data_IF_039650864557
#
_entry.id   IF_039650864557
#
_cell.length_a   1.000
_cell.length_b   1.000
_cell.length_c   1.000
_cell.angle_alpha   90.00
_cell.angle_beta   90.00
_cell.angle_gamma   90.00
#
_symmetry.space_group_name_H-M   'P 1'
#
loop_
_entity.id
_entity.type
_entity.pdbx_description
1 polymer ?
#
# COMPACT_ATOMS: atom_id res chain seq x y z
N UNK A 1 -83.88 18.10 -52.09
CA UNK A 1 -82.72 18.62 -52.51
C UNK A 1 -81.24 17.83 -51.70
N UNK A 2 -80.12 17.14 -51.91
CA UNK A 2 -79.36 17.25 -51.23
C UNK A 2 -78.11 17.87 -50.84
N UNK A 3 -77.55 18.37 -49.34
CA UNK A 3 -76.28 18.90 -49.67
C UNK A 3 -75.62 17.92 -48.58
N UNK A 4 -74.96 17.80 -48.19
CA UNK A 4 -73.77 17.78 -47.22
C UNK A 4 -72.81 19.06 -47.97
N UNK A 5 -71.67 19.76 -47.09
CA UNK A 5 -70.16 18.74 -46.74
C UNK A 5 -70.39 19.30 -45.44
N UNK A 6 -68.79 18.30 -45.02
CA UNK A 6 -67.73 18.38 -45.26
C UNK A 6 -66.92 18.46 -43.88
N UNK A 7 -66.54 18.14 -42.94
CA UNK A 7 -65.27 17.86 -42.15
C UNK A 7 -64.68 19.49 -42.03
N UNK A 8 -64.15 20.06 -40.78
CA UNK A 8 -63.06 20.35 -40.40
C UNK A 8 -62.48 19.53 -39.19
N UNK A 9 -61.70 18.69 -38.98
CA UNK A 9 -60.64 18.00 -38.55
C UNK A 9 -59.36 18.91 -38.53
N UNK A 10 -58.89 19.65 -37.84
CA UNK A 10 -57.96 21.01 -37.71
C UNK A 10 -58.09 21.91 -37.06
N UNK A 11 -57.79 22.24 -35.62
CA UNK A 11 -58.10 22.66 -34.81
C UNK A 11 -57.56 22.56 -32.92
N UNK A 12 -57.75 21.51 -33.15
CA UNK A 12 -57.53 20.59 -31.38
C UNK A 12 -56.01 20.03 -31.24
N UNK A 13 -55.06 20.40 -32.35
CA UNK A 13 -53.45 19.38 -32.59
C UNK A 13 -52.78 21.12 -32.35
N UNK A 14 -53.32 21.90 -33.00
CA UNK A 14 -52.08 23.46 -32.49
C UNK A 14 -52.12 23.84 -31.55
N UNK A 15 -53.52 23.65 -30.39
CA UNK A 15 -53.34 24.69 -29.12
C UNK A 15 -52.66 23.62 -28.03
N UNK A 16 -52.94 22.39 -28.43
CA UNK A 16 -52.00 21.23 -27.78
C UNK A 16 -50.39 21.55 -27.69
N UNK A 17 -50.11 21.69 -29.21
CA UNK A 17 -48.65 22.35 -29.55
C UNK A 17 -47.89 23.55 -29.11
N UNK A 18 -48.90 24.83 -29.11
CA UNK A 18 -49.11 25.86 -28.23
C UNK A 18 -48.51 25.84 -27.23
N UNK A 19 -49.57 24.84 -25.80
CA UNK A 19 -49.51 24.90 -24.68
C UNK A 19 -48.23 24.02 -24.40
N UNK A 20 -47.58 23.28 -24.89
CA UNK A 20 -46.59 22.70 -24.72
C UNK A 20 -45.36 23.36 -25.17
N UNK A 21 -45.26 24.09 -26.12
CA UNK A 21 -44.38 24.85 -26.54
C UNK A 21 -43.91 26.08 -25.28
N UNK A 22 -44.82 26.57 -24.50
CA UNK A 22 -45.04 27.84 -23.53
C UNK A 22 -44.74 27.24 -22.34
N UNK A 23 -44.92 26.03 -21.77
CA UNK A 23 -44.72 25.30 -20.65
C UNK A 23 -42.89 25.18 -21.03
N UNK A 24 -42.05 24.69 -21.98
CA UNK A 24 -41.06 24.28 -22.25
C UNK A 24 -39.97 25.54 -22.87
N UNK A 25 -40.59 26.49 -23.02
CA UNK A 25 -40.17 28.35 -23.21
C UNK A 25 -40.12 28.65 -21.45
N UNK A 26 -40.57 28.80 -20.74
CA UNK A 26 -40.76 29.00 -19.31
C UNK A 26 -39.91 27.93 -18.15
N UNK A 27 -39.58 26.61 -18.69
CA UNK A 27 -38.63 25.67 -18.49
C UNK A 27 -37.14 25.83 -18.89
N UNK A 28 -36.79 26.89 -20.11
CA UNK A 28 -35.50 27.39 -20.04
C UNK A 28 -35.12 28.53 -19.69
N UNK A 29 -36.23 29.28 -19.13
CA UNK A 29 -35.91 30.67 -18.39
C UNK A 29 -35.06 30.62 -16.86
N UNK A 30 -35.08 29.69 -16.31
CA UNK A 30 -34.81 29.82 -14.99
C UNK A 30 -33.21 28.75 -15.00
N UNK A 31 -32.26 29.16 -15.72
CA UNK A 31 -30.88 29.20 -15.24
C UNK A 31 -30.96 29.84 -15.21
N UNK A 32 -30.47 30.70 -13.93
CA UNK A 32 -29.92 31.96 -13.84
C UNK A 32 -28.82 31.48 -13.80
N UNK A 33 -27.97 31.44 -14.17
CA UNK A 33 -26.18 31.99 -14.58
C UNK A 33 -26.35 32.70 -13.19
N UNK A 34 -26.01 31.92 -12.05
CA UNK A 34 -25.33 32.04 -11.17
C UNK A 34 -23.75 31.73 -11.87
N UNK A 35 -23.49 33.09 -12.74
CA UNK A 35 -22.12 33.81 -12.38
C UNK A 35 -22.12 33.83 -11.13
N UNK A 36 -21.65 32.45 -10.77
CA UNK A 36 -20.42 32.63 -9.72
C UNK A 36 -19.44 33.16 -9.94
N UNK A 37 -19.28 34.71 -9.80
CA UNK A 37 -17.82 34.85 -9.87
C UNK A 37 -17.27 34.07 -8.81
N UNK A 38 -16.54 32.57 -8.98
CA UNK A 38 -15.35 32.15 -8.10
C UNK A 38 -14.58 33.08 -8.33
N UNK A 39 -15.15 34.33 -7.04
CA UNK A 39 -13.89 34.58 -6.61
C UNK A 39 -13.43 33.30 -5.35
N UNK A 40 -12.40 32.82 -6.25
CA UNK A 40 -11.07 31.54 -6.11
C UNK A 40 -10.47 32.69 -5.42
N UNK A 41 -10.57 33.94 -4.50
CA UNK A 41 -9.99 34.24 -3.29
C UNK A 41 -9.79 33.40 -2.10
N UNK A 42 -9.80 32.38 -2.26
CA UNK A 42 -9.12 31.56 -1.24
C UNK A 42 -7.57 31.77 -1.73
N UNK A 43 -6.72 32.84 -0.69
CA UNK A 43 -5.38 33.28 -1.21
C UNK A 43 -4.78 32.03 -0.44
N UNK A 44 -5.00 31.48 0.64
CA UNK A 44 -4.16 30.08 1.20
C UNK A 44 -4.83 28.95 0.92
N UNK A 45 -4.15 27.73 0.26
CA UNK A 45 -5.12 26.55 -0.47
C UNK A 45 -4.39 25.37 0.81
N UNK A 46 -4.79 24.56 1.14
CA UNK A 46 -4.39 23.48 1.43
C UNK A 46 -4.64 21.97 0.74
N UNK A 47 -3.77 21.00 1.07
CA UNK A 47 -4.20 20.13 -0.01
C UNK A 47 -3.55 18.78 0.85
N UNK A 48 -4.35 17.87 1.26
CA UNK A 48 -3.79 16.68 1.78
C UNK A 48 -4.14 15.66 0.76
N UNK A 49 -2.54 14.70 0.76
CA UNK A 49 -2.91 13.76 -0.12
C UNK A 49 -1.88 12.36 0.02
N UNK A 50 -2.26 11.24 -0.32
CA UNK A 50 -0.93 10.17 -0.22
C UNK A 50 -0.44 9.92 -1.47
N UNK A 51 0.62 8.81 -1.32
CA UNK A 51 1.42 8.81 -2.33
C UNK A 51 0.99 7.80 -3.67
N UNK A 52 -0.35 7.46 -3.30
CA UNK A 52 -1.67 6.79 -4.35
C UNK A 52 -2.66 7.35 -5.19
N UNK A 53 -2.98 8.88 -4.56
CA UNK A 53 -3.54 10.12 -5.09
C UNK A 53 -4.53 10.84 -4.04
N UNK A 54 -5.03 11.49 -4.12
CA UNK A 54 -5.52 12.63 -3.31
C UNK A 54 -5.23 13.74 -3.25
N UNK A 55 -4.59 14.32 -4.79
CA UNK A 55 -4.60 15.56 -5.40
C UNK A 55 -5.54 16.41 -5.62
N UNK A 56 -6.03 17.42 -4.70
CA UNK A 56 -7.31 18.31 -4.91
C UNK A 56 -8.13 18.22 -3.76
N UNK A 57 -9.12 19.41 -3.63
CA UNK A 57 -9.57 19.40 -2.14
C UNK A 57 -10.78 17.98 -1.95
N UNK A 58 -10.49 17.27 -0.94
CA UNK A 58 -11.65 16.35 -0.29
C UNK A 58 -10.91 15.08 -1.38
N UNK A 59 -10.26 14.55 -1.72
CA UNK A 59 -10.02 13.87 -3.10
C UNK A 59 -9.70 12.35 -2.41
N UNK A 60 -9.28 11.27 -3.27
CA UNK A 60 -9.57 9.98 -2.94
C UNK A 60 -7.79 9.56 -2.79
N UNK A 61 -7.56 9.32 -1.96
CA UNK A 61 -6.22 9.41 -1.51
C UNK A 61 -5.43 7.63 -1.93
N UNK A 62 -6.47 7.12 -2.77
CA UNK A 62 -5.84 5.57 -3.77
C UNK A 62 -6.59 4.15 -2.31
N UNK A 63 -6.12 3.00 -2.63
CA UNK A 63 -6.47 1.88 -1.73
C UNK A 63 -4.87 1.28 -1.07
N UNK A 64 -5.29 0.50 0.14
CA UNK A 64 -4.14 0.19 0.76
C UNK A 64 -4.37 -1.15 1.23
N UNK A 65 -3.24 -1.98 1.51
CA UNK A 65 -2.89 -3.52 1.88
C UNK A 65 -2.71 -2.92 3.54
N UNK A 66 -3.53 -3.88 4.61
CA UNK A 66 -2.99 -3.93 5.98
C UNK A 66 -1.49 -3.69 5.99
N UNK A 67 -0.96 -3.24 7.14
CA UNK A 67 0.24 -2.98 6.86
C UNK A 67 1.03 -2.49 5.83
N UNK A 68 0.49 -1.55 5.05
CA UNK A 68 1.02 -0.85 4.09
C UNK A 68 1.76 0.27 4.63
N UNK A 69 2.68 0.91 4.05
CA UNK A 69 3.05 1.77 4.79
C UNK A 69 2.09 3.31 3.98
N UNK A 70 1.44 4.35 4.32
CA UNK A 70 1.02 5.21 3.93
C UNK A 70 1.75 6.74 3.86
N UNK A 71 2.26 7.43 2.82
CA UNK A 71 2.94 8.44 2.95
C UNK A 71 1.46 9.55 2.89
N UNK A 72 2.10 10.53 4.09
CA UNK A 72 0.91 11.52 4.10
C UNK A 72 1.64 13.13 3.58
N UNK A 73 1.29 13.91 2.87
CA UNK A 73 1.87 14.76 2.75
C UNK A 73 0.27 15.88 2.64
N UNK A 74 0.85 16.59 3.28
CA UNK A 74 0.02 18.48 3.10
C UNK A 74 1.10 19.49 1.95
N UNK A 75 0.32 19.79 0.93
CA UNK A 75 1.02 21.14 0.39
C UNK A 75 0.38 22.23 1.00
N UNK A 76 0.91 23.04 1.51
CA UNK A 76 0.04 25.04 1.69
C UNK A 76 0.99 25.99 0.67
N UNK A 77 -0.09 26.77 0.00
CA UNK A 77 0.33 27.51 -1.14
C UNK A 77 -1.00 28.75 -0.61
N UNK A 78 0.29 29.59 -1.20
CA UNK A 78 -0.51 30.98 -0.83
C UNK A 78 -0.90 31.60 -2.82
N UNK A 79 -1.60 31.73 -3.32
CA UNK A 79 -1.84 32.08 -4.74
C UNK A 79 -0.82 31.03 -5.45
N UNK A 80 -0.69 29.87 -4.91
CA UNK A 80 0.19 28.98 -5.83
C UNK A 80 1.30 28.82 -5.79
N UNK A 81 1.77 30.19 -4.85
CA UNK A 81 3.24 29.69 -4.55
C UNK A 81 3.55 28.78 -2.85
N UNK A 82 4.62 28.17 -2.54
CA UNK A 82 5.23 27.24 -1.42
C UNK A 82 5.31 28.43 -0.08
N UNK A 83 4.33 27.82 0.71
CA UNK A 83 4.44 28.60 2.21
C UNK A 83 5.24 27.70 2.95
N UNK A 84 6.56 28.18 3.07
CA UNK A 84 7.20 27.46 4.12
C UNK A 84 7.07 27.88 5.60
N UNK A 85 7.58 27.07 6.52
CA UNK A 85 8.14 27.00 7.98
C UNK A 85 6.44 26.74 8.33
N UNK A 86 5.53 26.51 8.16
CA UNK A 86 4.38 26.41 8.94
C UNK A 86 3.80 25.22 9.50
N UNK A 87 3.19 25.35 10.74
CA UNK A 87 2.96 23.79 11.92
C UNK A 87 1.75 23.63 10.60
N UNK A 88 1.39 22.40 9.93
CA UNK A 88 0.47 21.76 9.94
C UNK A 88 0.00 20.42 10.64
N UNK A 89 -1.24 20.41 11.39
CA UNK A 89 -1.76 19.13 11.96
C UNK A 89 -2.72 18.70 11.52
N UNK A 90 -1.94 17.02 11.26
CA UNK A 90 -2.49 16.00 10.65
C UNK A 90 -3.29 15.16 11.95
N UNK A 91 -4.94 15.18 11.83
CA UNK A 91 -5.44 13.44 12.25
C UNK A 91 -5.97 12.74 11.41
N UNK A 92 -5.51 11.32 11.55
CA UNK A 92 -5.89 10.34 10.85
C UNK A 92 -6.95 9.61 11.53
N UNK A 93 -8.07 9.40 11.37
CA UNK A 93 -9.30 8.68 11.49
C UNK A 93 -9.34 7.06 10.65
N UNK A 94 -9.61 6.09 11.81
CA UNK A 94 -9.57 4.69 11.18
C UNK A 94 -11.48 4.68 10.14
N UNK A 95 -11.27 3.48 10.12
CA UNK A 95 -13.15 3.61 9.53
C UNK A 95 -14.19 3.02 10.02
N UNK A 96 -13.67 3.73 11.53
CA UNK A 96 -14.72 3.75 12.66
C UNK A 96 -15.24 5.06 12.87
N UNK A 97 -14.10 5.93 12.50
CA UNK A 97 -14.15 7.26 12.77
C UNK A 97 -13.31 7.58 14.41
N UNK A 98 -12.46 6.90 14.51
CA UNK A 98 -11.90 6.65 15.13
C UNK A 98 -10.41 7.16 15.49
N UNK A 99 -9.61 8.31 16.36
CA UNK A 99 -8.57 9.31 15.78
C UNK A 99 -7.56 8.27 16.18
N UNK A 100 -6.22 7.33 15.27
CA UNK A 100 -5.38 6.67 15.52
C UNK A 100 -4.06 7.48 15.36
N UNK A 101 -4.18 8.47 15.25
CA UNK A 101 -2.72 9.22 15.15
C UNK A 101 -3.14 11.11 14.83
N UNK A 102 -2.67 11.99 16.49
CA UNK A 102 -2.41 13.20 15.88
C UNK A 102 -1.19 13.75 15.81
N UNK A 103 -1.05 14.25 14.59
CA UNK A 103 0.89 14.81 14.40
C UNK A 103 1.03 16.61 13.71
N UNK A 104 1.62 16.83 14.49
CA UNK A 104 2.09 18.31 13.97
C UNK A 104 3.77 18.40 12.96
N UNK A 105 3.79 18.69 11.76
CA UNK A 105 4.65 19.04 10.94
C UNK A 105 4.59 19.83 10.18
N UNK A 106 6.04 20.74 10.42
CA UNK A 106 6.35 21.75 9.81
C UNK A 106 6.69 21.90 8.50
N UNK A 107 6.15 22.82 7.54
CA UNK A 107 6.37 22.82 5.67
C UNK A 107 7.26 23.39 5.22
N UNK A 108 8.16 22.21 4.56
CA UNK A 108 9.62 22.57 3.90
C UNK A 108 9.80 24.21 2.97
N UNK A 109 10.86 23.68 1.86
CA UNK A 109 10.96 24.84 1.24
C UNK A 109 10.05 24.67 -0.10
N UNK A 110 9.55 23.63 -0.08
CA UNK A 110 8.25 23.82 -1.60
C UNK A 110 6.89 23.64 -0.76
N UNK A 111 6.93 23.99 0.25
CA UNK A 111 5.33 24.11 1.06
C UNK A 111 4.50 23.05 1.97
N UNK A 112 5.76 21.78 1.65
CA UNK A 112 5.09 20.72 2.04
C UNK A 112 5.34 20.13 3.14
N UNK A 113 4.28 19.93 4.21
CA UNK A 113 4.61 18.61 5.35
C UNK A 113 4.19 17.52 5.37
N UNK A 114 5.40 16.68 5.66
CA UNK A 114 4.92 15.18 5.67
C UNK A 114 5.39 14.32 6.65
N UNK A 115 4.65 13.30 6.64
CA UNK A 115 4.75 11.94 7.54
C UNK A 115 4.70 11.04 6.95
N UNK A 116 5.14 9.77 7.63
CA UNK A 116 4.61 8.13 7.12
C UNK A 116 3.58 7.63 8.24
N UNK A 117 3.25 6.95 7.84
CA UNK A 117 2.30 5.63 9.48
C UNK A 117 2.62 4.52 8.78
N UNK A 118 2.03 3.21 9.56
CA UNK A 118 1.38 2.10 8.83
C UNK A 118 0.17 1.63 9.29
N UNK A 119 -0.06 0.84 8.36
CA UNK A 119 -2.03 0.60 8.29
C UNK A 119 -1.30 -0.67 9.58
N UNK A 120 -2.84 -0.91 10.42
CA UNK A 120 -2.35 -1.51 11.03
C UNK A 120 -2.72 -3.16 10.59
N UNK A 121 -2.55 -4.10 10.74
CA UNK A 121 -2.90 -5.67 10.80
C UNK A 121 -4.81 -5.93 10.63
N UNK A 122 -5.49 -6.22 9.67
CA UNK A 122 -6.61 -6.45 9.27
C UNK A 122 -7.76 -6.55 10.07
N UNK A 123 -7.03 -7.83 11.78
CA UNK A 123 -7.79 -8.20 12.71
C UNK A 123 -8.33 -7.31 13.72
N UNK A 124 -7.04 -5.87 13.41
CA UNK A 124 -7.28 -5.03 14.46
C UNK A 124 -8.71 -4.06 13.88
N UNK A 125 -9.78 -4.10 14.84
CA UNK A 125 -10.69 -3.10 14.54
C UNK A 125 -10.92 -2.00 14.24
N UNK A 126 -11.22 -1.56 12.85
CA UNK A 126 -11.21 -0.50 12.60
C UNK A 126 -10.45 -0.47 11.23
N UNK A 127 -9.55 -1.33 10.97
CA UNK A 127 -8.54 -1.19 10.41
C UNK A 127 -9.16 -1.26 8.59
N UNK A 128 -10.31 -2.32 8.31
CA UNK A 128 -10.86 -2.29 7.18
C UNK A 128 -12.05 -1.59 7.06
N UNK A 129 -11.33 -0.80 5.39
CA UNK A 129 -12.10 0.30 5.25
C UNK A 129 -12.00 1.40 4.86
N UNK A 130 -12.91 2.27 4.56
CA UNK A 130 -12.55 3.79 4.33
C UNK A 130 -11.98 4.47 5.72
N UNK A 131 -10.57 5.01 5.61
CA UNK A 131 -9.60 6.03 6.37
C UNK A 131 -9.88 7.22 5.72
N UNK A 132 -9.98 8.41 6.89
CA UNK A 132 -9.59 9.69 6.84
C UNK A 132 -8.98 10.72 7.24
N UNK A 133 -8.40 11.39 6.45
CA UNK A 133 -7.27 12.14 6.94
C UNK A 133 -8.02 13.34 6.99
N UNK A 134 -7.81 13.76 8.50
CA UNK A 134 -7.75 15.92 7.90
C UNK A 134 -6.89 16.84 8.50
N UNK A 135 -6.09 17.67 7.25
CA UNK A 135 -4.85 18.09 7.64
C UNK A 135 -5.66 19.78 7.93
N UNK A 136 -4.75 20.70 8.77
CA UNK A 136 -5.17 21.84 9.12
C UNK A 136 -4.09 22.66 9.60
N UNK A 137 -4.41 23.80 8.83
CA UNK A 137 -3.07 25.04 9.38
C UNK A 137 -3.75 26.32 9.87
N UNK A 138 -2.83 27.04 10.30
CA UNK A 138 -3.33 28.37 11.12
C UNK A 138 -2.06 29.59 10.43
N UNK A 139 -2.75 30.12 9.38
CA UNK A 139 -1.78 31.06 8.89
C UNK A 139 -2.26 32.40 8.95
N UNK A 140 -1.62 33.50 9.65
CA UNK A 140 -2.11 34.79 9.70
C UNK A 140 -3.23 34.93 10.25
N UNK A 141 -3.76 34.37 11.37
CA UNK A 141 -5.43 33.86 11.97
C UNK A 141 -6.26 33.49 10.64
N UNK A 142 -5.86 33.12 10.04
CA UNK A 142 -6.78 32.09 9.45
C UNK A 142 -6.79 30.37 9.29
N UNK A 143 -7.51 29.87 9.22
CA UNK A 143 -7.92 28.37 9.07
C UNK A 143 -8.00 28.17 7.94
N UNK A 144 -6.99 27.29 7.41
CA UNK A 144 -7.00 26.10 6.41
C UNK A 144 -6.89 24.95 6.71
N UNK A 145 -7.93 24.35 5.71
CA UNK A 145 -8.31 22.82 6.12
C UNK A 145 -8.62 21.90 5.24
N UNK A 146 -7.89 20.73 4.79
CA UNK A 146 -8.08 19.84 3.72
C UNK A 146 -8.45 18.21 4.38
N UNK A 147 -9.62 17.87 3.51
CA UNK A 147 -9.49 16.46 3.97
C UNK A 147 -9.36 15.25 2.79
N UNK A 148 -8.41 14.56 3.65
CA UNK A 148 -8.72 13.05 2.06
C UNK A 148 -8.82 11.93 2.53
N UNK A 149 -9.65 11.05 1.95
CA UNK A 149 -10.00 9.44 2.33
C UNK A 149 -9.14 8.31 1.91
N UNK A 150 -9.36 7.43 1.80
CA UNK A 150 -8.48 6.15 1.00
C UNK A 150 -8.73 4.84 1.78
N UNK A 151 -9.14 3.97 1.14
CA UNK A 151 -9.43 2.81 1.30
C UNK A 151 -8.20 1.41 2.20
N UNK A 152 -8.60 0.76 2.88
CA UNK A 152 -8.51 -0.42 3.19
C UNK A 152 -8.80 -1.48 3.55
N UNK A 153 -8.02 -2.56 1.92
CA UNK A 153 -8.43 -3.43 1.81
C UNK A 153 -7.63 -4.54 1.80
N UNK A 154 -8.07 -5.37 2.83
CA UNK A 154 -7.62 -6.99 3.07
C UNK A 154 -7.59 -8.08 1.62
N UNK A 155 -8.33 -7.82 0.71
CA UNK A 155 -8.38 -8.64 0.04
C UNK A 155 -7.20 -8.39 -1.50
N UNK A 156 -6.22 -7.27 -1.21
CA UNK A 156 -5.31 -7.05 -1.48
C UNK A 156 -4.10 -7.64 -2.34
N UNK A 157 -3.67 -8.61 -2.94
CA UNK A 157 -2.76 -9.30 -3.11
C UNK A 157 -1.36 -8.74 -2.76
N UNK A 158 -0.85 -9.18 -1.76
CA UNK A 158 0.48 -8.99 -1.98
C UNK A 158 1.46 -9.88 -2.28
N UNK A 159 2.90 -9.40 -3.08
CA UNK A 159 3.21 -10.44 -3.71
C UNK A 159 4.60 -10.16 -2.99
N UNK A 160 5.67 -11.04 -2.76
CA UNK A 160 6.89 -11.25 -2.45
C UNK A 160 7.76 -11.97 -2.95
N UNK A 161 8.58 -11.36 -3.57
CA UNK A 161 9.66 -12.18 -3.85
C UNK A 161 11.09 -11.78 -3.08
N UNK A 162 11.58 -13.21 -2.59
CA UNK A 162 12.94 -13.18 -2.11
C UNK A 162 13.93 -14.17 -2.99
N UNK A 163 14.92 -13.16 -2.78
CA UNK A 163 16.25 -13.79 -3.89
C UNK A 163 17.58 -13.51 -3.10
N UNK A 164 18.40 -13.87 -4.32
CA UNK A 164 19.65 -13.85 -4.08
C UNK A 164 20.11 -13.15 -4.98
N UNK A 165 20.84 -12.03 -5.22
CA UNK A 165 21.88 -10.85 -6.36
C UNK A 165 23.35 -11.08 -6.19
N UNK A 166 24.25 -11.43 -7.31
CA UNK A 166 25.62 -10.94 -7.58
C UNK A 166 25.53 -9.56 -6.74
N UNK A 167 27.01 -9.54 -6.81
CA UNK A 167 27.53 -7.94 -6.32
C UNK A 167 27.31 -6.96 -7.64
N UNK A 168 27.22 -7.38 -8.77
CA UNK A 168 26.52 -6.66 -9.66
C UNK A 168 25.43 -6.44 -10.54
N UNK A 169 24.09 -6.96 -9.35
CA UNK A 169 22.81 -6.70 -9.28
C UNK A 169 22.16 -7.92 -9.93
N UNK A 170 23.06 -9.26 -10.39
CA UNK A 170 22.17 -10.06 -11.32
C UNK A 170 21.28 -10.79 -10.13
N UNK A 171 20.28 -11.03 -10.49
CA UNK A 171 19.46 -12.35 -9.91
C UNK A 171 19.96 -13.44 -10.30
N UNK A 172 20.14 -14.48 -9.05
CA UNK A 172 20.65 -15.70 -9.27
C UNK A 172 19.74 -16.86 -8.79
N UNK A 173 18.75 -16.11 -8.18
CA UNK A 173 17.38 -17.41 -7.30
C UNK A 173 16.84 -16.31 -7.31
N UNK A 174 15.51 -16.24 -7.47
CA UNK A 174 14.40 -16.30 -6.40
C UNK A 174 13.21 -17.29 -6.53
N UNK A 175 12.29 -16.46 -5.48
CA UNK A 175 11.02 -17.19 -4.84
C UNK A 175 9.90 -16.38 -4.82
N UNK A 176 8.95 -16.59 -5.61
CA UNK A 176 7.35 -15.55 -4.64
C UNK A 176 6.63 -16.35 -3.96
N UNK A 177 6.85 -15.66 -2.57
CA UNK A 177 5.44 -15.89 -1.87
C UNK A 177 4.52 -15.12 -1.89
N UNK A 178 3.47 -15.92 -2.66
CA UNK A 178 2.26 -15.25 -2.64
C UNK A 178 1.01 -15.74 -1.75
N UNK A 179 0.25 -15.26 -0.97
CA UNK A 179 -0.66 -15.39 -0.07
C UNK A 179 0.48 -15.07 1.43
N UNK A 180 -0.24 -14.44 2.36
CA UNK A 180 -0.96 -14.04 3.58
C UNK A 180 -1.76 -12.93 4.20
N UNK A 181 -2.83 -13.47 4.22
CA UNK A 181 -3.93 -12.83 5.40
C UNK A 181 -3.31 -11.87 6.38
N UNK A 182 -2.72 -11.18 7.13
CA UNK A 182 -2.61 -10.23 7.86
C UNK A 182 -1.15 -10.70 8.68
N UNK A 183 -0.86 -9.72 9.35
CA UNK A 183 -0.20 -9.44 10.38
C UNK A 183 1.42 -8.79 10.14
N UNK A 184 2.08 -9.41 9.65
CA UNK A 184 3.52 -9.17 9.40
C UNK A 184 3.84 -9.77 8.64
N UNK A 185 4.51 -10.12 7.19
CA UNK A 185 5.59 -11.10 6.57
C UNK A 185 6.50 -11.55 7.30
N UNK A 186 6.28 -12.92 7.52
CA UNK A 186 7.00 -13.01 8.30
C UNK A 186 7.89 -14.33 7.29
N UNK A 187 8.99 -13.95 7.43
CA UNK A 187 10.35 -14.56 6.04
C UNK A 187 10.89 -15.62 7.56
N UNK A 188 11.03 -17.36 7.65
CA UNK A 188 11.63 -17.68 8.61
C UNK A 188 12.96 -18.47 7.28
N UNK A 189 14.01 -17.90 7.99
CA UNK A 189 15.31 -18.22 7.22
C UNK A 189 16.24 -18.80 8.55
N UNK A 190 17.18 -19.64 7.67
CA UNK A 190 18.25 -20.34 8.26
C UNK A 190 19.04 -19.87 9.18
N UNK A 191 19.59 -20.43 10.55
CA UNK A 191 20.41 -20.25 11.28
C UNK A 191 21.93 -19.12 11.23
N UNK A 192 22.54 -19.46 10.53
CA UNK A 192 23.20 -18.91 9.81
C UNK A 192 23.08 -17.59 9.12
N UNK A 193 21.93 -17.86 8.44
CA UNK A 193 21.67 -16.46 7.86
C UNK A 193 20.80 -15.74 8.93
N UNK A 194 20.42 -16.07 9.58
CA UNK A 194 20.48 -15.29 11.17
C UNK A 194 21.05 -14.65 11.26
N UNK A 195 21.74 -15.35 12.13
CA UNK A 195 23.27 -14.56 12.80
C UNK A 195 24.08 -13.66 12.19
N UNK A 196 23.90 -14.00 10.68
CA UNK A 196 25.06 -12.90 9.81
C UNK A 196 24.03 -11.75 9.68
N UNK A 197 22.92 -11.91 9.56
CA UNK A 197 22.20 -10.58 9.69
C UNK A 197 22.23 -9.98 11.40
N UNK A 198 22.19 -10.33 11.96
CA UNK A 198 22.41 -9.93 13.26
C UNK A 198 23.70 -9.29 13.35
N UNK A 199 24.93 -10.07 13.07
CA UNK A 199 26.15 -9.46 13.39
C UNK A 199 26.15 -8.40 12.33
N UNK A 200 25.46 -7.85 11.07
CA UNK A 200 26.03 -6.97 10.20
C UNK A 200 24.84 -5.32 10.73
N UNK A 201 23.27 -6.29 11.00
CA UNK A 201 22.67 -5.21 10.50
C UNK A 201 22.06 -4.87 12.68
N UNK A 202 22.57 -5.47 13.50
CA UNK A 202 22.34 -5.93 14.99
C UNK A 202 21.17 -6.31 15.48
N UNK A 203 20.37 -5.59 16.30
CA UNK A 203 18.52 -6.56 16.62
C UNK A 203 17.56 -6.18 15.54
N UNK A 204 18.07 -5.29 14.62
CA UNK A 204 16.96 -5.12 13.38
C UNK A 204 16.53 -6.15 12.68
N UNK A 205 15.05 -6.75 13.26
CA UNK A 205 14.36 -7.79 12.47
C UNK A 205 13.48 -7.17 11.53
N UNK A 206 13.61 -6.45 11.43
CA UNK A 206 12.29 -6.01 10.53
C UNK A 206 12.84 -5.04 9.69
N UNK A 207 12.55 -5.14 7.98
CA UNK A 207 12.94 -4.56 6.97
C UNK A 207 11.96 -3.98 5.98
N UNK A 208 12.13 -3.11 5.44
CA UNK A 208 10.99 -2.57 4.57
C UNK A 208 11.31 -2.64 2.85
N UNK A 209 10.82 -3.37 2.35
CA UNK A 209 10.67 -3.75 0.64
C UNK A 209 11.08 -2.41 -0.16
N UNK A 210 11.65 -1.97 -0.79
CA UNK A 210 12.42 -3.55 -1.29
C UNK A 210 14.02 -3.08 -0.38
N UNK A 211 14.44 -4.37 -0.26
CA UNK A 211 15.74 -3.96 0.75
C UNK A 211 16.88 -5.62 -0.21
N UNK A 212 18.17 -4.80 0.31
CA UNK A 212 19.19 -5.70 0.26
C UNK A 212 20.01 -5.63 1.18
N UNK A 213 20.48 -7.09 1.77
CA UNK A 213 21.29 -7.36 2.40
C UNK A 213 22.78 -7.35 2.07
N UNK A 214 23.88 -6.39 2.31
CA UNK A 214 24.99 -6.12 1.67
C UNK A 214 25.86 -7.03 3.08
N UNK A 215 25.89 -7.88 3.02
CA UNK A 215 27.06 -8.88 4.16
C UNK A 215 28.15 -8.96 3.78
N UNK A 216 28.82 -8.41 2.77
CA UNK A 216 30.01 -8.65 1.52
C UNK A 216 30.54 -10.43 1.51
N UNK A 217 28.97 -11.17 0.52
CA UNK A 217 28.83 -12.23 0.10
C UNK A 217 29.10 -12.66 -0.63
N UNK A 218 29.12 -13.76 -1.37
CA UNK A 218 28.89 -14.02 -2.67
C UNK A 218 27.53 -13.67 -3.59
N UNK A 219 26.69 -13.82 -3.02
CA UNK A 219 25.39 -13.17 -3.34
C UNK A 219 24.68 -12.67 -1.84
N UNK A 220 24.17 -11.50 -2.22
CA UNK A 220 23.45 -10.60 -1.25
C UNK A 220 21.67 -11.29 -1.45
N UNK A 221 21.40 -11.32 -0.30
CA UNK A 221 19.60 -11.80 0.07
C UNK A 221 19.17 -10.63 -0.41
N UNK A 222 18.18 -10.15 -1.18
CA UNK A 222 17.38 -9.17 -1.30
C UNK A 222 15.78 -9.63 -1.64
N UNK A 223 14.88 -8.60 -0.84
CA UNK A 223 13.69 -9.11 -1.06
C UNK A 223 12.45 -7.54 -2.50
N UNK A 224 11.74 -7.90 -2.75
CA UNK A 224 11.05 -6.90 -3.27
C UNK A 224 9.38 -7.43 -2.99
N UNK A 225 8.87 -6.27 -3.11
CA UNK A 225 7.18 -6.85 -3.24
C UNK A 225 6.55 -5.45 -3.78
N UNK A 226 5.21 -6.19 -4.14
CA UNK A 226 4.10 -5.48 -4.59
C UNK A 226 2.69 -5.40 -3.73
N UNK A 227 2.45 -4.21 -3.09
CA UNK A 227 2.37 -3.07 -2.64
C UNK A 227 4.61 -3.04 -2.50
N UNK A 228 5.02 -1.74 -2.90
CA UNK A 228 6.30 -1.74 -1.44
C UNK A 228 6.18 -1.67 -0.38
N UNK A 229 6.92 -1.31 0.21
CA UNK A 229 7.81 -0.85 1.74
C UNK A 229 6.55 -1.84 2.67
N UNK A 230 6.43 -2.92 2.50
CA UNK A 230 6.16 -3.76 3.31
C UNK A 230 7.24 -4.36 4.33
N UNK A 231 6.89 -4.47 5.40
CA UNK A 231 7.47 -4.62 6.68
C UNK A 231 7.85 -6.20 6.31
N UNK A 232 9.06 -6.80 7.01
CA UNK A 232 9.48 -7.79 6.37
C UNK A 232 10.29 -8.65 7.67
N UNK A 233 9.37 -9.50 8.55
CA UNK A 233 10.30 -9.82 9.64
C UNK A 233 11.15 -11.04 9.38
N UNK A 234 12.10 -11.11 9.63
CA UNK A 234 12.93 -12.14 9.60
C UNK A 234 12.73 -12.74 11.06
N UNK A 235 12.80 -14.07 10.45
CA UNK A 235 12.49 -15.20 12.06
C UNK A 235 13.45 -16.36 12.00
N UNK A 236 14.03 -16.71 13.34
CA UNK A 236 15.09 -17.80 13.12
C UNK A 236 13.64 -19.40 12.50
N UNK A 237 14.57 -19.88 11.95
CA UNK A 237 14.03 -21.48 11.69
C UNK A 237 14.43 -22.41 12.85
N UNK A 238 13.21 -22.89 13.00
CA UNK A 238 13.08 -24.29 13.81
C UNK A 238 14.32 -25.27 13.78
N UNK A 239 15.47 -25.49 14.05
CA UNK A 239 16.87 -26.21 13.51
C UNK A 239 15.93 -27.62 12.91
N UNK A 240 16.10 -27.61 11.17
CA UNK A 240 15.92 -28.43 10.42
C UNK A 240 14.80 -28.89 10.05
N UNK A 241 13.62 -27.66 10.54
CA UNK A 241 12.17 -27.84 9.99
C UNK A 241 12.28 -27.05 8.81
N UNK A 242 12.10 -27.34 7.80
CA UNK A 242 12.67 -26.55 6.98
C UNK A 242 11.49 -26.17 5.93
N UNK A 243 10.25 -26.74 5.93
CA UNK A 243 8.70 -26.71 5.77
C UNK A 243 8.14 -25.35 6.38
N UNK A 244 8.64 -25.74 7.83
CA UNK A 244 7.81 -24.83 9.41
C UNK A 244 6.66 -25.23 9.59
N UNK A 245 6.68 -26.59 9.32
CA UNK A 245 5.61 -27.14 9.85
C UNK A 245 5.02 -27.72 10.89
N UNK A 246 6.15 -27.30 12.23
CA UNK A 246 6.75 -27.53 13.70
C UNK A 246 7.58 -28.99 13.45
N UNK A 247 7.59 -30.02 12.31
CA UNK A 247 8.01 -31.09 12.87
C UNK A 247 8.87 -31.71 11.71
N UNK A 248 10.01 -31.97 12.24
CA UNK A 248 11.57 -32.57 11.64
C UNK A 248 10.97 -33.86 11.13
N UNK A 249 10.87 -34.32 9.77
CA UNK A 249 10.48 -35.01 9.44
C UNK A 249 11.01 -35.44 8.14
N UNK A 250 10.64 -37.05 7.25
CA UNK A 250 11.17 -37.24 5.84
C UNK A 250 10.70 -35.95 4.39
N UNK A 251 10.07 -35.58 4.94
CA UNK A 251 9.48 -33.87 3.95
C UNK A 251 10.65 -32.96 4.14
N UNK A 252 10.97 -32.59 5.04
CA UNK A 252 12.52 -31.78 5.61
C UNK A 252 14.13 -32.44 4.58
N UNK A 253 13.93 -33.89 4.89
CA UNK A 253 14.84 -34.69 4.67
C UNK A 253 14.65 -34.79 3.03
N UNK A 254 13.64 -34.32 2.43
CA UNK A 254 13.29 -35.26 0.56
C UNK A 254 13.86 -33.48 -0.02
N UNK A 255 13.25 -32.80 0.75
CA UNK A 255 13.52 -30.86 -0.08
C UNK A 255 15.05 -31.06 0.06
N UNK A 256 15.89 -31.69 1.00
CA UNK A 256 17.31 -31.42 1.11
C UNK A 256 17.52 -32.46 0.15
N UNK A 257 17.62 -33.69 -0.10
CA UNK A 257 17.65 -34.71 -0.52
C UNK A 257 17.70 -34.09 -2.40
N UNK A 258 16.27 -33.02 -2.49
CA UNK A 258 15.72 -32.85 -3.88
C UNK A 258 16.79 -32.11 -4.34
N UNK A 259 17.78 -31.05 -3.69
CA UNK A 259 18.38 -29.99 -3.54
C UNK A 259 20.17 -30.13 -3.61
N UNK A 260 19.99 -31.46 -3.07
CA UNK A 260 21.52 -31.86 -3.41
C UNK A 260 22.62 -31.78 -4.32
N UNK A 261 23.81 -30.86 -3.71
CA UNK A 261 24.62 -30.42 -4.79
C UNK A 261 24.34 -29.01 -5.83
N UNK A 262 23.13 -28.74 -5.50
CA UNK A 262 22.61 -27.21 -5.90
C UNK A 262 23.24 -26.31 -5.73
N UNK A 263 23.74 -25.35 -6.05
CA UNK A 263 24.40 -23.88 -6.10
C UNK A 263 23.11 -23.04 -6.06
N UNK A 264 23.06 -21.66 -5.85
CA UNK A 264 21.96 -20.70 -6.66
C UNK A 264 21.92 -20.32 -7.62
N UNK A 265 22.88 -20.73 -8.80
CA UNK A 265 22.54 -20.59 -9.89
C UNK A 265 21.30 -22.18 -10.88
N UNK A 266 21.73 -23.11 -9.76
CA UNK A 266 20.53 -24.53 -9.84
C UNK A 266 19.25 -24.08 -9.71
N UNK A 267 18.50 -24.33 -10.66
CA UNK A 267 17.15 -24.35 -10.77
C UNK A 267 15.97 -25.36 -9.57
N UNK A 268 17.05 -26.30 -9.04
CA UNK A 268 16.58 -26.74 -7.67
C UNK A 268 17.38 -26.30 -6.30
N UNK A 269 17.96 -25.46 -6.66
CA UNK A 269 18.54 -24.43 -5.46
C UNK A 269 17.44 -23.80 -4.14
N UNK A 270 17.67 -24.39 -3.21
CA UNK A 270 16.68 -23.93 -2.26
C UNK A 270 17.33 -22.98 -1.25
N UNK A 271 17.39 -21.86 -0.93
CA UNK A 271 17.56 -21.10 0.03
C UNK A 271 17.25 -22.05 1.64
N UNK A 272 16.45 -22.20 1.82
CA UNK A 272 15.71 -22.99 2.93
C UNK A 272 16.34 -24.17 3.66
N UNK A 273 17.24 -24.81 2.62
CA UNK A 273 17.78 -26.14 2.50
C UNK A 273 19.56 -25.93 2.81
N UNK A 274 19.81 -24.92 2.34
CA UNK A 274 21.19 -24.34 2.73
C UNK A 274 21.42 -23.93 4.17
N UNK A 275 21.36 -24.61 4.92
CA UNK A 275 21.32 -24.56 6.36
C UNK A 275 22.68 -23.31 6.95
N UNK A 276 23.70 -24.26 6.83
CA UNK A 276 24.89 -23.58 6.92
C UNK A 276 24.76 -21.90 6.17
N UNK A 277 24.08 -21.81 4.98
CA UNK A 277 24.37 -20.45 3.87
C UNK A 277 25.83 -20.16 3.65
N UNK A 278 26.18 -21.34 2.83
CA UNK A 278 27.49 -21.36 2.08
C UNK A 278 27.80 -21.68 0.81
N UNK A 279 26.15 -21.49 0.26
CA UNK A 279 25.74 -21.35 -1.11
C UNK A 279 25.65 -22.73 -2.03
N UNK A 280 26.12 -23.75 -0.87
CA UNK A 280 26.38 -25.25 -1.96
C UNK A 280 25.44 -26.24 -0.92
N UNK A 281 24.53 -26.69 -1.24
CA UNK A 281 23.66 -27.37 -0.36
C UNK A 281 24.59 -28.88 -0.74
N UNK A 282 24.77 -29.55 0.30
CA UNK A 282 25.70 -31.03 0.67
C UNK A 282 25.42 -31.61 1.80
N UNK A 283 26.33 -32.85 2.09
CA UNK A 283 26.07 -33.55 2.93
C UNK A 283 26.13 -33.01 4.30
N UNK A 284 26.92 -31.52 4.81
CA UNK A 284 26.51 -31.34 6.00
C UNK A 284 25.41 -30.40 5.98
N UNK A 285 24.71 -29.89 5.14
CA UNK A 285 23.14 -29.36 5.38
C UNK A 285 22.35 -30.30 5.80
N UNK A 286 22.28 -31.44 4.59
CA UNK A 286 21.21 -33.05 5.13
C UNK A 286 21.36 -32.98 6.47
N UNK A 287 22.82 -33.19 7.15
CA UNK A 287 23.32 -33.98 8.16
C UNK A 287 22.89 -33.08 9.50
N UNK A 288 23.17 -31.92 9.25
CA UNK A 288 21.95 -30.69 10.30
C UNK A 288 20.28 -31.04 10.21
N UNK A 289 19.73 -30.80 9.01
CA UNK A 289 18.68 -31.58 9.27
C UNK A 289 18.60 -32.96 9.63
N UNK A 290 18.98 -34.02 9.74
CA UNK A 290 19.12 -35.53 10.28
C UNK A 290 19.15 -35.29 11.78
N UNK A 291 20.02 -34.41 12.48
CA UNK A 291 20.10 -34.24 13.42
C UNK A 291 19.24 -33.81 14.23
N UNK A 292 18.23 -33.13 14.07
CA UNK A 292 16.74 -33.21 14.36
C UNK A 292 15.82 -33.51 13.86
N UNK A 293 15.90 -35.08 13.53
CA UNK A 293 14.78 -35.99 12.84
C UNK A 293 14.32 -36.46 14.02
N UNK A 294 12.37 -36.10 14.37
CA UNK A 294 11.87 -36.80 14.87
C UNK A 294 11.58 -35.47 15.56
N UNK A 295 12.13 -34.29 15.81
CA UNK A 295 11.73 -33.30 16.87
C UNK A 295 10.60 -32.66 16.38
N UNK A 296 9.49 -32.04 17.50
CA UNK A 296 8.80 -31.00 17.17
C UNK A 296 8.54 -30.15 18.21
N UNK A 297 7.93 -28.84 17.75
CA UNK A 297 8.56 -27.09 17.88
C UNK A 297 6.97 -26.94 18.28
#
# INVERSE_FOLDING_TARGET
MLFFPSILMGRRKEELFKGFLLAFLLALGAFAFSTGAVESADNYVLDVYTQKGGHGLNASGGIFSPLEIVFLYANLTYNGWPVKNVLVDFEVNNSLNTPILVVTKPTNCEGVASFYFRVPPAFVVGTNGTWTVTASAEIAGERVTDTATFEVDPELIVSITVGLKTREGETVWSVDVSQIREDAFRLVIPQELFELVTEFYGNQTVFLTPFELNMNLTYNLYMESQPQKIGILLQLMNPGDIDNNNVVNMEDLGQAGAAFGATPQSSRYNLFVDIRFDFRINMRDIARIAMNYGKTY
#
